data_IF_763232327892
#
_entry.id   IF_763232327892
#
_cell.length_a   1.000
_cell.length_b   1.000
_cell.length_c   1.000
_cell.angle_alpha   90.00
_cell.angle_beta   90.00
_cell.angle_gamma   90.00
#
_symmetry.space_group_name_H-M   'P 1'
#
loop_
_entity.id
_entity.type
_entity.pdbx_description
1 polymer ?
#
# COMPACT_ATOMS: atom_id res chain seq x y z
N UNK A 1 1.64 -27.06 16.97
CA UNK A 1 0.26 -26.43 16.14
C UNK A 1 -0.29 -25.07 16.37
N UNK A 2 0.29 -24.98 17.12
CA UNK A 2 -0.45 -22.73 17.60
C UNK A 2 0.16 -21.78 16.90
N UNK A 3 1.97 -22.61 16.30
CA UNK A 3 2.68 -21.52 15.58
C UNK A 3 2.13 -21.09 14.19
N UNK A 4 1.25 -21.74 13.30
CA UNK A 4 1.38 -22.22 11.72
C UNK A 4 0.05 -21.52 11.86
N UNK A 5 -0.73 -21.59 12.77
CA UNK A 5 -2.04 -20.40 12.42
C UNK A 5 -1.87 -18.88 13.05
N UNK A 6 -0.36 -18.74 13.64
CA UNK A 6 -0.34 -17.24 13.73
C UNK A 6 0.42 -16.81 12.29
N UNK A 7 1.28 -17.60 12.10
CA UNK A 7 1.63 -17.26 10.66
C UNK A 7 0.99 -16.84 9.52
N UNK A 8 0.18 -17.28 9.40
CA UNK A 8 -0.88 -17.24 8.46
C UNK A 8 -1.83 -15.74 8.55
N UNK A 9 -2.33 -15.59 9.90
CA UNK A 9 -2.58 -14.70 10.43
C UNK A 9 -2.00 -12.99 10.29
N UNK A 10 -0.84 -13.05 10.64
CA UNK A 10 0.02 -12.24 10.49
C UNK A 10 0.18 -12.04 8.94
N UNK A 11 0.25 -12.87 7.42
CA UNK A 11 0.55 -12.49 6.55
C UNK A 11 -1.05 -12.06 6.01
N UNK A 12 -1.91 -12.13 6.53
CA UNK A 12 -3.33 -11.80 6.11
C UNK A 12 -3.54 -10.24 6.21
N UNK A 13 -2.92 -9.94 7.33
CA UNK A 13 -3.42 -8.25 8.09
C UNK A 13 -2.63 -7.35 7.29
N UNK A 14 -1.23 -8.03 6.75
CA UNK A 14 -0.49 -6.75 5.86
C UNK A 14 -0.78 -6.52 4.83
N UNK A 15 -1.33 -5.40 4.38
CA UNK A 15 -1.77 -4.80 3.36
C UNK A 15 -0.92 -4.44 1.91
N UNK A 16 -0.52 -5.32 1.27
CA UNK A 16 0.11 -4.61 0.23
C UNK A 16 0.04 -3.40 -0.64
N UNK A 17 0.98 -2.60 -0.65
CA UNK A 17 0.34 -1.03 -1.01
C UNK A 17 0.28 -1.31 -2.49
N UNK A 18 1.22 -2.30 -3.13
CA UNK A 18 1.10 -2.49 -4.33
C UNK A 18 -0.19 -3.50 -4.30
N UNK A 19 -0.79 -3.99 -4.42
CA UNK A 19 -1.75 -4.55 -4.49
C UNK A 19 -3.23 -3.24 -4.58
N UNK A 20 -2.81 -2.63 -3.39
CA UNK A 20 -3.98 -1.96 -3.06
C UNK A 20 -3.61 -0.81 -4.77
N UNK A 21 -3.18 -0.58 -4.99
CA UNK A 21 -2.87 0.86 -6.16
C UNK A 21 -2.94 -0.08 -7.06
N UNK A 22 -2.78 -1.02 -7.62
CA UNK A 22 -2.98 -2.21 -8.49
C UNK A 22 -4.70 -2.10 -8.68
N UNK A 23 -5.54 -2.29 -7.85
CA UNK A 23 -6.85 -2.91 -7.32
C UNK A 23 -7.22 -0.71 -8.18
N UNK A 24 -7.41 0.23 -7.58
CA UNK A 24 -7.43 1.32 -7.67
C UNK A 24 -6.97 1.89 -9.20
N UNK A 25 -5.49 1.63 -9.75
CA UNK A 25 -5.55 1.70 -11.24
C UNK A 25 -6.73 0.78 -12.01
N UNK A 26 -6.64 -0.67 -11.76
CA UNK A 26 -7.71 -0.86 -12.65
C UNK A 26 -9.16 -0.86 -12.48
N UNK A 27 -9.91 -0.10 -11.55
CA UNK A 27 -10.72 0.94 -11.37
C UNK A 27 -10.87 1.97 -11.94
N UNK A 28 -9.82 2.66 -12.25
CA UNK A 28 -9.69 4.18 -12.67
C UNK A 28 -9.93 3.76 -14.33
N UNK A 29 -8.85 2.91 -14.81
CA UNK A 29 -8.69 2.14 -16.49
C UNK A 29 -10.61 1.75 -17.03
N UNK A 30 -11.24 1.13 -15.59
CA UNK A 30 -12.38 0.35 -16.53
C UNK A 30 -13.82 1.89 -16.78
N UNK A 31 -13.06 2.88 -15.62
CA UNK A 31 -13.83 4.06 -15.84
C UNK A 31 -13.61 4.68 -16.53
N UNK A 32 -12.37 4.95 -17.53
CA UNK A 32 -11.85 5.38 -18.25
C UNK A 32 -11.36 6.75 -18.01
N UNK A 33 -11.07 7.05 -16.70
CA UNK A 33 -10.30 8.28 -15.98
C UNK A 33 -9.43 8.55 -17.01
N UNK A 34 -9.26 9.62 -17.20
CA UNK A 34 -7.89 10.19 -17.70
C UNK A 34 -6.95 10.36 -16.42
N UNK A 35 -6.37 9.67 -16.34
CA UNK A 35 -4.84 9.81 -15.47
C UNK A 35 -3.91 10.98 -16.49
N UNK A 36 -4.10 11.80 -15.48
CA UNK A 36 -3.23 13.22 -15.92
C UNK A 36 -1.55 12.68 -14.91
N UNK A 37 -0.48 12.97 -16.49
CA UNK A 37 0.75 12.99 -15.84
C UNK A 37 1.11 12.65 -14.66
N UNK A 38 1.33 14.12 -14.39
CA UNK A 38 1.07 14.07 -12.46
C UNK A 38 0.78 12.63 -11.83
N UNK A 39 -0.45 12.35 -11.90
CA UNK A 39 -1.08 10.85 -10.59
C UNK A 39 0.10 10.04 -11.26
N UNK A 40 0.31 9.44 -12.58
CA UNK A 40 1.40 8.33 -12.99
C UNK A 40 2.48 8.54 -12.17
N UNK A 41 2.95 9.76 -11.96
CA UNK A 41 4.50 9.90 -11.60
C UNK A 41 4.14 9.74 -9.83
N UNK A 42 3.06 10.06 -9.50
CA UNK A 42 2.70 9.72 -7.86
C UNK A 42 3.09 8.44 -7.33
N UNK A 43 1.81 7.83 -8.41
CA UNK A 43 1.63 6.41 -8.38
C UNK A 43 3.08 5.24 -8.09
N UNK A 44 3.99 6.32 -9.43
CA UNK A 44 5.52 5.31 -9.71
C UNK A 44 6.25 5.50 -8.71
N UNK A 45 6.10 6.52 -8.05
CA UNK A 45 7.17 7.14 -6.82
C UNK A 45 6.25 6.10 -5.51
N UNK A 46 5.57 5.78 -5.44
CA UNK A 46 5.17 5.37 -4.09
C UNK A 46 5.64 3.74 -4.71
N UNK A 47 5.07 3.44 -6.32
CA UNK A 47 6.03 2.06 -5.83
C UNK A 47 7.47 1.66 -5.52
N UNK A 48 7.85 2.64 -6.38
CA UNK A 48 9.57 2.64 -6.10
C UNK A 48 9.81 3.02 -4.66
N UNK A 49 9.40 3.39 -3.37
CA UNK A 49 9.10 4.03 -2.51
C UNK A 49 9.07 2.39 -1.97
N UNK A 50 8.09 1.41 -1.73
CA UNK A 50 7.96 0.38 -1.80
C UNK A 50 8.95 -0.63 -1.43
N UNK A 51 9.43 -0.81 -3.01
CA UNK A 51 10.29 -1.27 -3.94
C UNK A 51 11.57 -1.67 -2.84
N UNK A 52 12.19 -0.03 -3.04
CA UNK A 52 13.07 0.26 -1.80
C UNK A 52 13.11 -0.30 -0.07
N UNK A 53 11.95 0.19 -0.13
CA UNK A 53 11.57 -0.19 1.31
C UNK A 53 11.72 -1.23 1.58
N UNK A 54 11.23 -2.37 0.61
CA UNK A 54 11.17 -3.82 1.41
C UNK A 54 12.52 -4.52 0.99
N UNK A 55 13.23 -3.78 0.29
CA UNK A 55 14.62 -3.92 0.24
C UNK A 55 15.86 -3.68 0.97
N UNK A 56 15.49 -2.56 1.88
CA UNK A 56 15.81 -2.64 2.74
C UNK A 56 15.31 -2.32 4.30
N UNK A 57 13.93 -3.26 4.67
CA UNK A 57 13.50 -3.88 5.62
C UNK A 57 12.35 -4.69 4.93
N UNK A 58 12.70 -6.11 4.88
CA UNK A 58 11.49 -6.81 4.42
C UNK A 58 10.58 -6.61 5.21
N UNK A 59 10.34 -6.52 6.53
CA UNK A 59 8.75 -6.82 7.57
C UNK A 59 8.17 -4.94 7.75
N UNK A 60 8.92 -3.94 6.87
CA UNK A 60 7.86 -2.95 6.52
C UNK A 60 6.67 -2.77 5.70
N UNK A 61 5.78 -2.04 6.61
CA UNK A 61 4.72 -1.73 6.25
C UNK A 61 4.79 -0.52 6.18
N UNK A 62 4.85 0.16 4.59
CA UNK A 62 4.34 1.27 4.50
C UNK A 62 3.20 2.00 4.76
N UNK A 63 2.23 1.61 5.07
CA UNK A 63 0.65 1.61 5.51
C UNK A 63 0.77 2.17 6.62
N UNK A 64 1.19 1.22 7.63
CA UNK A 64 1.15 1.36 8.98
C UNK A 64 2.19 2.70 9.55
N UNK A 65 3.48 2.81 8.71
CA UNK A 65 3.91 3.96 8.92
C UNK A 65 3.58 4.84 8.83
N UNK A 66 2.47 5.23 7.56
CA UNK A 66 1.60 6.44 6.81
C UNK A 66 0.26 6.68 7.62
N UNK A 67 -0.17 5.63 9.00
CA UNK A 67 -1.35 5.46 9.43
C UNK A 67 -1.40 6.91 9.88
N UNK A 68 -0.43 7.66 11.07
CA UNK A 68 -0.47 8.64 11.81
C UNK A 68 -0.99 9.94 10.72
N UNK A 69 -0.25 9.76 9.76
CA UNK A 69 -0.86 11.03 8.63
C UNK A 69 -1.80 10.98 7.57
N UNK A 70 -2.08 9.53 7.25
CA UNK A 70 -3.56 9.17 6.30
C UNK A 70 -4.66 9.12 7.30
N UNK A 71 -4.77 8.78 8.91
CA UNK A 71 -5.47 8.89 9.52
C UNK A 71 -5.31 9.82 10.79
N UNK A 72 -5.48 11.18 10.20
CA UNK A 72 -5.50 12.21 10.85
C UNK A 72 -7.03 12.20 11.25
N UNK A 73 -6.95 11.70 12.29
CA UNK A 73 -9.09 11.57 12.48
C UNK A 73 -8.48 12.97 14.34
N UNK A 74 -8.43 13.70 13.81
CA UNK A 74 -8.37 15.03 15.05
C UNK A 74 -9.95 15.07 15.12
N UNK A 75 -10.13 14.17 16.13
CA UNK A 75 -11.01 14.06 17.07
C UNK A 75 -10.64 15.67 17.92
N UNK A 76 -11.01 16.50 17.84
CA UNK A 76 -11.08 17.80 18.60
C UNK A 76 -12.65 17.85 18.75
#
# INVERSE_FOLDING_TARGET
MHSLLSFNLCQLLQVDVGVLLQQVLGVLLKHKVRLESAFSAVVLAIFVLEGLGRALDPDMDILERARPILITNKLS
#
